data_IF_465615774943
#
_entry.id   IF_465615774943
#
_cell.length_a   1.000
_cell.length_b   1.000
_cell.length_c   1.000
_cell.angle_alpha   90.00
_cell.angle_beta   90.00
_cell.angle_gamma   90.00
#
_symmetry.space_group_name_H-M   'P 1'
#
loop_
_entity.id
_entity.type
_entity.pdbx_description
1 polymer ?
#
# COMPACT_ATOMS: atom_id res chain seq x y z
N UNK A 1 -1.95 -12.80 -5.94
CA UNK A 1 -0.84 -13.24 -6.60
C UNK A 1 0.17 -11.87 -6.98
N UNK A 2 1.57 -12.27 -6.54
CA UNK A 2 2.45 -11.38 -7.14
C UNK A 2 3.53 -11.93 -7.93
N UNK A 3 3.88 -11.05 -9.20
CA UNK A 3 4.88 -11.71 -9.91
C UNK A 3 6.30 -10.88 -10.21
N UNK A 4 7.74 -11.63 -10.51
CA UNK A 4 8.65 -11.79 -10.08
C UNK A 4 9.54 -11.16 -11.40
N UNK A 5 10.31 -10.02 -11.10
CA UNK A 5 11.51 -9.47 -12.83
C UNK A 5 12.53 -9.42 -11.43
N UNK A 6 13.69 -9.29 -12.41
CA UNK A 6 15.22 -9.33 -11.58
C UNK A 6 15.64 -8.17 -12.51
N UNK A 7 16.70 -7.38 -11.98
CA UNK A 7 17.09 -6.09 -12.66
C UNK A 7 18.53 -6.24 -11.45
N UNK A 8 19.66 -5.68 -11.87
CA UNK A 8 20.71 -5.35 -10.90
C UNK A 8 21.64 -4.03 -11.43
N UNK A 9 21.52 -2.92 -10.29
CA UNK A 9 22.70 -2.12 -10.11
C UNK A 9 23.09 -1.21 -9.10
N UNK A 10 23.22 -1.39 -8.08
CA UNK A 10 24.49 -0.64 -7.04
C UNK A 10 24.81 0.92 -7.11
N UNK A 11 24.70 0.96 -5.85
CA UNK A 11 25.21 2.76 -5.09
C UNK A 11 24.53 3.75 -5.12
N UNK A 12 24.80 4.41 -3.76
CA UNK A 12 25.26 4.41 -2.40
C UNK A 12 24.74 5.74 -1.65
N UNK A 13 24.76 5.64 -0.24
CA UNK A 13 25.51 6.58 0.80
C UNK A 13 24.56 7.74 1.32
N UNK A 14 24.09 7.75 2.35
CA UNK A 14 24.44 8.52 3.65
C UNK A 14 24.19 10.31 4.02
N UNK A 15 23.97 10.32 5.34
CA UNK A 15 24.30 11.19 6.61
C UNK A 15 23.52 12.29 6.57
N UNK A 16 23.85 13.28 7.35
CA UNK A 16 23.20 13.36 8.80
C UNK A 16 23.31 14.37 9.34
N UNK A 17 22.68 14.57 10.78
CA UNK A 17 22.88 15.28 11.85
C UNK A 17 22.25 16.92 11.40
N UNK A 18 20.95 17.64 12.60
CA UNK A 18 20.91 18.09 14.06
C UNK A 18 21.13 19.23 13.96
N UNK A 19 20.52 20.02 14.87
CA UNK A 19 20.50 20.29 16.05
C UNK A 19 20.11 22.30 16.32
N UNK A 20 19.22 22.31 17.12
CA UNK A 20 18.86 23.10 18.04
C UNK A 20 19.09 24.56 18.05
N UNK A 21 18.33 25.77 18.64
CA UNK A 21 18.43 26.38 20.10
C UNK A 21 17.00 27.20 20.34
N UNK A 22 16.21 27.09 21.43
CA UNK A 22 15.36 27.89 22.35
C UNK A 22 15.79 29.46 22.85
N UNK A 23 15.02 29.77 23.47
CA UNK A 23 13.29 30.38 23.56
C UNK A 23 13.71 31.68 24.22
N UNK A 24 12.87 33.01 23.94
CA UNK A 24 12.94 33.99 24.54
C UNK A 24 11.36 34.91 25.03
N UNK A 25 11.09 35.72 25.97
CA UNK A 25 10.40 36.25 26.59
C UNK A 25 8.53 36.75 25.65
N UNK A 26 7.93 35.45 26.77
CA UNK A 26 6.46 35.65 26.55
C UNK A 26 5.94 37.72 27.34
N UNK A 27 5.64 37.98 26.89
CA UNK A 27 4.95 40.08 26.97
C UNK A 27 3.31 39.69 26.87
N UNK A 28 2.52 39.06 27.91
CA UNK A 28 1.57 39.68 27.75
C UNK A 28 0.34 40.66 27.41
N UNK A 29 0.46 41.55 26.59
CA UNK A 29 -0.16 42.61 26.38
C UNK A 29 -1.81 42.68 25.91
N UNK A 30 -2.57 42.78 26.67
CA UNK A 30 -3.76 42.99 26.94
C UNK A 30 -4.32 43.71 25.46
N UNK A 31 -4.59 42.99 24.56
CA UNK A 31 -5.03 43.58 23.19
C UNK A 31 -6.75 44.20 22.96
N UNK A 32 -6.52 45.23 22.86
CA UNK A 32 -8.15 45.76 22.51
C UNK A 32 -8.27 45.34 21.27
N UNK A 33 -9.49 45.00 20.44
CA UNK A 33 -10.04 44.76 19.79
C UNK A 33 -9.73 45.21 18.35
N UNK A 34 -8.31 45.09 17.78
CA UNK A 34 -7.90 45.68 16.66
C UNK A 34 -8.40 45.25 15.19
N UNK A 35 -9.17 46.15 15.28
CA UNK A 35 -10.01 46.59 13.34
C UNK A 35 -8.66 47.23 13.21
N UNK A 36 -8.22 46.23 11.86
CA UNK A 36 -6.81 46.43 11.13
C UNK A 36 -7.31 47.28 10.18
N UNK A 37 -7.40 48.23 10.39
CA UNK A 37 -7.30 49.46 8.68
C UNK A 37 -6.45 48.84 7.59
N UNK A 38 -6.80 48.11 6.71
CA UNK A 38 -5.14 47.11 6.00
C UNK A 38 -5.20 48.41 4.96
N UNK A 39 -5.55 49.31 4.83
CA UNK A 39 -4.82 50.37 3.88
C UNK A 39 -4.27 51.29 4.88
N UNK A 40 -3.19 51.87 4.36
CA UNK A 40 -2.32 52.82 4.87
C UNK A 40 -3.57 54.40 4.01
N UNK A 41 -3.64 55.46 5.13
CA UNK A 41 -4.22 56.47 3.85
C UNK A 41 -3.65 56.46 3.22
N UNK A 42 -4.02 57.38 2.07
CA UNK A 42 -3.43 57.79 0.66
C UNK A 42 -2.35 58.97 1.21
N UNK A 43 -1.50 59.35 0.63
CA UNK A 43 -0.58 60.36 0.87
C UNK A 43 -0.63 61.64 -0.31
N UNK A 44 -2.18 61.79 -0.41
CA UNK A 44 -2.89 62.29 -1.81
C UNK A 44 -2.75 63.92 -1.29
N UNK A 45 -1.81 64.04 -0.31
CA UNK A 45 -1.83 66.04 0.01
C UNK A 45 -0.10 66.59 -0.77
N UNK A 46 0.71 65.37 -0.87
CA UNK A 46 2.14 65.28 -1.28
C UNK A 46 2.63 65.27 -2.59
N UNK A 47 2.90 66.61 -3.53
CA UNK A 47 3.22 66.32 -4.59
C UNK A 47 4.38 65.49 -4.99
N UNK A 48 4.99 64.62 -3.79
CA UNK A 48 5.88 63.19 -4.71
C UNK A 48 5.07 62.12 -4.41
N UNK A 49 4.31 62.24 -3.13
CA UNK A 49 3.36 61.38 -3.87
C UNK A 49 2.42 61.05 -4.94
N UNK A 50 1.62 62.37 -4.88
CA UNK A 50 1.06 62.46 -6.68
C UNK A 50 1.44 61.90 -7.80
N UNK A 51 2.42 62.46 -7.93
CA UNK A 51 3.80 62.42 -8.96
C UNK A 51 4.08 60.41 -8.92
N UNK A 52 4.35 59.64 -7.67
CA UNK A 52 4.80 58.39 -7.86
C UNK A 52 3.42 57.51 -8.35
N UNK A 53 1.79 58.17 -7.65
CA UNK A 53 0.96 57.52 -8.28
C UNK A 53 0.50 57.27 -9.47
N UNK A 54 0.27 58.57 -10.35
CA UNK A 54 0.20 58.94 -11.63
C UNK A 54 1.32 58.27 -12.68
N UNK A 55 2.39 57.99 -12.07
CA UNK A 55 3.61 57.38 -13.37
C UNK A 55 3.42 56.18 -12.61
N UNK A 56 2.67 55.35 -11.26
CA UNK A 56 2.58 53.77 -11.09
C UNK A 56 1.02 53.87 -12.39
N UNK A 57 0.44 54.46 -12.75
CA UNK A 57 -1.03 54.21 -13.45
C UNK A 57 -0.77 54.12 -15.02
N UNK A 58 0.68 55.26 -14.92
CA UNK A 58 0.21 55.45 -16.47
C UNK A 58 1.19 54.26 -17.09
N UNK A 59 2.26 53.91 -16.46
CA UNK A 59 3.32 53.03 -16.62
C UNK A 59 3.17 51.72 -16.27
N UNK A 60 1.94 51.43 -15.69
CA UNK A 60 1.84 49.97 -15.10
C UNK A 60 2.22 49.21 -14.25
N UNK A 61 3.20 50.27 -13.53
CA UNK A 61 4.06 49.84 -12.61
C UNK A 61 3.89 48.72 -11.79
N UNK A 62 2.86 48.69 -11.24
CA UNK A 62 2.37 47.90 -10.51
C UNK A 62 1.69 46.39 -11.19
N UNK A 63 1.23 46.41 -12.23
CA UNK A 63 1.37 45.37 -13.22
C UNK A 63 2.40 44.79 -13.13
N UNK A 64 3.32 45.52 -13.57
CA UNK A 64 4.74 44.47 -13.97
C UNK A 64 5.52 44.41 -13.05
N UNK A 65 5.40 44.60 -11.62
CA UNK A 65 5.72 44.01 -10.40
C UNK A 65 4.60 42.61 -10.39
N UNK A 66 3.32 42.28 -10.51
CA UNK A 66 2.73 41.31 -10.31
C UNK A 66 3.46 40.77 -11.77
N UNK A 67 3.24 41.10 -12.50
CA UNK A 67 4.15 40.09 -13.71
C UNK A 67 5.49 39.34 -13.21
N UNK A 68 6.70 40.54 -12.73
CA UNK A 68 7.35 39.85 -11.81
C UNK A 68 7.62 38.34 -11.11
N UNK A 69 6.40 38.51 -9.88
CA UNK A 69 6.51 37.00 -9.04
C UNK A 69 6.04 36.30 -10.03
N UNK A 70 4.54 36.38 -10.75
CA UNK A 70 4.26 35.55 -11.66
C UNK A 70 5.64 34.47 -12.31
N UNK A 71 6.53 35.88 -13.23
CA UNK A 71 7.59 35.16 -13.80
C UNK A 71 8.68 34.25 -12.81
N UNK A 72 8.57 35.07 -11.79
CA UNK A 72 9.51 33.62 -10.48
C UNK A 72 8.68 32.73 -10.08
N UNK A 73 7.69 32.49 -10.22
CA UNK A 73 6.42 31.40 -10.28
C UNK A 73 6.87 29.69 -11.04
N UNK A 74 7.31 30.37 -12.38
CA UNK A 74 7.90 30.00 -13.56
C UNK A 74 8.96 29.06 -13.21
N UNK A 75 10.31 29.59 -12.89
CA UNK A 75 11.09 29.39 -12.52
C UNK A 75 11.56 28.60 -10.98
N UNK A 76 10.02 28.09 -9.87
CA UNK A 76 9.90 27.23 -9.17
C UNK A 76 9.48 25.91 -9.77
N UNK A 77 9.69 24.42 -8.78
CA UNK A 77 9.73 23.10 -9.68
C UNK A 77 8.03 23.46 -8.72
N UNK A 78 7.17 22.87 -9.63
CA UNK A 78 6.06 22.36 -9.72
C UNK A 78 5.21 21.77 -8.55
N UNK A 79 4.69 21.89 -7.48
CA UNK A 79 4.25 20.93 -6.25
C UNK A 79 2.90 19.85 -6.85
N UNK A 80 3.16 19.16 -7.96
CA UNK A 80 2.40 18.20 -8.21
C UNK A 80 3.30 17.28 -8.02
N UNK A 81 2.33 15.90 -7.24
CA UNK A 81 3.01 14.62 -7.24
C UNK A 81 2.53 13.94 -8.64
N UNK A 82 3.19 12.82 -8.96
CA UNK A 82 3.21 12.25 -10.49
C UNK A 82 1.73 10.93 -10.23
N UNK A 83 0.80 11.65 -9.73
CA UNK A 83 -0.53 10.41 -9.67
C UNK A 83 -0.44 9.79 -11.04
N UNK A 84 -0.54 8.20 -10.96
CA UNK A 84 -0.48 7.15 -9.94
C UNK A 84 0.26 6.78 -9.30
N UNK A 85 2.09 7.29 -9.90
CA UNK A 85 3.41 6.61 -9.16
C UNK A 85 3.75 7.14 -8.04
N UNK A 86 3.63 8.56 -7.87
CA UNK A 86 3.86 9.27 -6.50
C UNK A 86 2.22 9.58 -5.45
N UNK A 87 2.03 9.26 -4.63
CA UNK A 87 0.90 9.41 -3.45
C UNK A 87 1.38 10.30 -2.63
N UNK A 88 0.50 11.34 -2.42
CA UNK A 88 0.46 12.42 -1.11
C UNK A 88 0.60 11.11 0.31
N UNK A 89 1.53 12.00 1.03
CA UNK A 89 1.48 11.07 2.21
C UNK A 89 0.55 11.12 3.48
N UNK A 90 0.36 9.64 3.31
CA UNK A 90 -0.93 9.88 4.61
C UNK A 90 -0.52 9.41 6.02
N UNK A 91 -1.43 10.22 7.17
CA UNK A 91 -1.26 9.72 8.48
C UNK A 91 -1.64 8.50 8.62
N UNK A 92 -0.74 7.52 9.63
CA UNK A 92 -1.46 6.42 9.99
C UNK A 92 -2.86 6.52 10.63
N UNK A 93 -3.60 7.73 10.67
CA UNK A 93 -5.09 8.18 11.69
C UNK A 93 -5.85 8.21 10.10
N UNK A 94 -5.65 8.06 8.99
CA UNK A 94 -6.47 8.17 7.69
C UNK A 94 -7.66 6.97 8.53
N UNK A 95 -8.69 7.59 7.27
CA UNK A 95 -9.93 6.83 7.82
C UNK A 95 -10.60 6.13 6.11
N UNK A 96 -10.48 5.19 6.25
CA UNK A 96 -10.41 4.16 4.77
C UNK A 96 -11.83 3.59 4.75
N UNK A 97 -11.50 2.21 4.37
CA UNK A 97 -12.78 1.00 3.67
C UNK A 97 -12.60 0.63 5.19
N UNK A 98 -14.45 0.05 5.42
CA UNK A 98 -14.36 -0.94 6.60
C UNK A 98 -14.35 -2.28 6.33
N UNK A 99 -13.86 -2.83 7.37
CA UNK A 99 -13.22 -4.85 7.21
C UNK A 99 -13.41 -5.12 8.80
N UNK A 100 -13.82 -6.26 9.33
CA UNK A 100 -13.89 -6.89 10.34
C UNK A 100 -12.42 -7.89 11.24
N UNK A 101 -12.20 -7.55 11.61
CA UNK A 101 -11.06 -8.29 12.23
C UNK A 101 -11.82 -9.49 13.25
N UNK A 102 -10.60 -10.65 12.89
CA UNK A 102 -10.63 -12.18 14.22
C UNK A 102 -9.71 -11.78 14.94
N UNK A 103 -9.75 -12.53 16.20
CA UNK A 103 -8.77 -12.46 17.19
C UNK A 103 -8.06 -13.57 16.62
N UNK A 104 -6.67 -13.42 17.26
CA UNK A 104 -5.29 -14.47 16.84
C UNK A 104 -5.85 -15.97 16.72
N UNK A 105 -6.63 -16.77 17.32
CA UNK A 105 -7.32 -17.58 17.56
C UNK A 105 -8.70 -17.93 16.29
N UNK A 106 -8.09 -17.40 15.32
CA UNK A 106 -9.10 -17.28 14.40
C UNK A 106 -10.99 -16.75 14.44
N UNK A 107 -10.81 -16.46 15.75
CA UNK A 107 -12.66 -16.53 15.89
C UNK A 107 -13.04 -15.06 15.89
N UNK A 108 -14.04 -14.32 15.13
CA UNK A 108 -14.60 -12.95 14.75
C UNK A 108 -13.87 -12.59 16.07
N UNK A 109 -13.50 -10.86 16.27
CA UNK A 109 -13.73 -10.14 17.21
C UNK A 109 -15.04 -9.67 17.60
N UNK A 110 -16.09 -9.59 16.77
CA UNK A 110 -17.53 -9.14 16.78
C UNK A 110 -18.23 -9.88 17.62
N UNK A 111 -18.61 -9.52 18.84
CA UNK A 111 -19.56 -9.99 19.94
C UNK A 111 -20.87 -9.36 20.00
N UNK A 112 -21.24 -9.04 18.77
CA UNK A 112 -22.59 -8.57 18.21
C UNK A 112 -22.86 -7.59 19.23
N UNK A 113 -22.20 -6.44 19.65
CA UNK A 113 -22.67 -5.59 21.43
C UNK A 113 -23.57 -4.23 20.52
N UNK A 114 -23.37 -4.05 19.18
CA UNK A 114 -24.68 -3.05 18.57
C UNK A 114 -23.67 -1.83 19.05
N UNK A 115 -22.81 -1.60 19.56
CA UNK A 115 -22.57 -0.35 19.98
C UNK A 115 -22.23 0.53 18.77
N UNK A 116 -21.64 -0.50 17.40
CA UNK A 116 -20.94 0.30 16.05
C UNK A 116 -22.43 1.06 15.34
N UNK A 117 -23.56 -0.12 15.70
CA UNK A 117 -24.62 0.97 15.14
C UNK A 117 -25.44 1.61 15.38
N UNK A 118 -25.62 1.56 17.05
CA UNK A 118 -25.78 3.06 17.92
C UNK A 118 -25.73 4.57 17.28
N UNK A 119 -23.62 4.39 16.93
CA UNK A 119 -22.72 5.33 17.13
C UNK A 119 -22.78 6.15 16.25
N UNK A 120 -23.20 5.19 15.14
CA UNK A 120 -22.85 5.83 13.17
C UNK A 120 -24.01 6.64 13.20
N UNK A 121 -23.68 7.65 13.02
CA UNK A 121 -23.93 9.21 12.74
C UNK A 121 -25.07 8.76 11.19
N UNK A 122 -24.66 7.97 10.70
CA UNK A 122 -25.33 7.98 9.41
C UNK A 122 -26.27 6.90 9.20
N UNK A 123 -26.34 6.09 10.10
CA UNK A 123 -27.28 4.97 10.85
C UNK A 123 -26.79 3.85 9.63
N UNK A 124 -25.44 3.85 9.08
CA UNK A 124 -24.88 2.86 7.57
C UNK A 124 -24.74 1.06 7.95
N UNK A 125 -24.86 1.11 9.57
CA UNK A 125 -24.47 -0.30 10.00
C UNK A 125 -25.94 -1.18 10.35
N UNK A 126 -25.95 -1.99 10.01
CA UNK A 126 -27.14 -3.00 10.63
C UNK A 126 -26.62 -4.21 10.74
N UNK A 127 -26.82 -4.91 12.01
CA UNK A 127 -26.68 -5.59 13.27
C UNK A 127 -27.73 -6.72 13.52
N UNK A 128 -27.63 -7.84 12.88
CA UNK A 128 -28.51 -9.23 13.61
C UNK A 128 -27.39 -10.11 14.57
N UNK A 129 -28.16 -10.35 15.96
CA UNK A 129 -27.28 -10.81 16.76
C UNK A 129 -28.45 -12.15 17.16
N UNK A 130 -27.59 -13.66 17.08
CA UNK A 130 -28.29 -14.84 17.56
C UNK A 130 -27.03 -15.17 18.41
N UNK A 131 -27.49 -16.00 19.53
CA UNK A 131 -26.76 -17.11 20.18
C UNK A 131 -26.01 -18.02 19.09
N UNK A 132 -24.81 -19.17 18.87
CA UNK A 132 -24.58 -19.65 18.00
C UNK A 132 -24.59 -21.11 19.45
N UNK A 133 -24.61 -22.44 18.57
CA UNK A 133 -24.60 -23.06 19.13
C UNK A 133 -23.34 -23.50 20.81
N UNK A 134 -22.65 -22.68 20.67
CA UNK A 134 -21.39 -22.38 21.79
C UNK A 134 -22.01 -21.54 22.85
N UNK A 135 -23.27 -20.84 22.70
CA UNK A 135 -23.43 -20.06 23.57
C UNK A 135 -23.39 -18.90 23.47
N UNK A 136 -21.78 -18.66 23.19
CA UNK A 136 -21.66 -17.46 22.58
C UNK A 136 -22.69 -16.32 21.77
N UNK A 137 -22.33 -15.41 21.94
CA UNK A 137 -22.98 -14.26 20.96
C UNK A 137 -22.45 -13.41 19.88
N UNK A 138 -23.33 -14.17 18.49
CA UNK A 138 -22.44 -13.48 17.22
C UNK A 138 -23.44 -12.64 16.13
N UNK A 139 -22.52 -12.12 15.42
CA UNK A 139 -23.81 -11.72 14.56
C UNK A 139 -24.00 -12.77 13.03
N UNK A 140 -25.33 -12.44 12.89
CA UNK A 140 -25.50 -13.24 11.84
C UNK A 140 -26.01 -12.50 10.59
N UNK A 141 -26.21 -11.29 10.87
CA UNK A 141 -25.59 -9.99 9.29
C UNK A 141 -25.10 -8.81 10.31
N UNK A 142 -24.20 -8.68 9.48
CA UNK A 142 -23.57 -7.33 9.66
C UNK A 142 -23.06 -6.95 7.82
N UNK A 143 -23.96 -5.63 8.18
CA UNK A 143 -24.14 -5.17 6.92
C UNK A 143 -23.69 -3.79 6.82
N UNK A 144 -22.74 -3.10 5.85
CA UNK A 144 -22.22 -1.61 6.21
C UNK A 144 -22.30 -1.06 4.50
N UNK A 145 -24.02 -0.52 4.84
CA UNK A 145 -23.79 0.66 3.40
C UNK A 145 -23.28 1.77 3.44
N UNK A 146 -21.97 1.45 2.32
CA UNK A 146 -20.97 2.37 2.24
C UNK A 146 -21.40 3.72 1.11
N UNK A 147 -22.55 3.41 0.66
CA UNK A 147 -23.35 4.73 0.48
C UNK A 147 -23.75 5.52 1.18
N UNK A 148 -24.23 5.02 2.42
CA UNK A 148 -24.51 6.08 3.79
C UNK A 148 -23.50 6.15 4.53
N UNK A 149 -22.22 5.63 4.60
CA UNK A 149 -21.11 5.90 5.55
C UNK A 149 -20.50 7.56 5.07
N UNK A 150 -20.29 8.17 6.22
CA UNK A 150 -19.33 9.13 6.38
C UNK A 150 -18.05 9.03 6.06
N UNK A 151 -17.51 7.84 6.62
CA UNK A 151 -15.80 7.60 6.96
C UNK A 151 -15.28 8.39 7.97
N UNK A 152 -16.49 8.53 8.92
CA UNK A 152 -16.26 9.31 10.56
C UNK A 152 -15.07 8.55 11.38
N UNK A 153 -15.24 7.27 11.39
CA UNK A 153 -14.09 6.27 12.16
C UNK A 153 -14.54 6.12 13.23
N UNK A 154 -16.37 6.33 13.85
CA UNK A 154 -16.63 6.32 15.20
C UNK A 154 -16.70 4.73 15.56
N UNK A 155 -17.43 4.24 14.72
CA UNK A 155 -17.29 2.47 14.99
C UNK A 155 -15.63 1.94 15.20
N UNK A 156 -15.06 2.70 14.78
CA UNK A 156 -13.39 2.37 15.50
C UNK A 156 -13.00 2.48 16.58
N UNK A 157 -13.61 3.60 17.06
CA UNK A 157 -13.13 4.01 18.20
C UNK A 157 -14.17 3.44 19.72
N UNK A 158 -15.42 3.06 18.85
CA UNK A 158 -16.43 2.61 19.84
C UNK A 158 -16.61 1.42 20.39
N UNK A 159 -15.77 0.46 19.12
CA UNK A 159 -15.97 -1.02 19.25
C UNK A 159 -14.83 -1.19 20.81
N UNK A 160 -15.51 -2.19 21.63
CA UNK A 160 -14.44 -2.15 22.75
C UNK A 160 -13.65 -3.61 22.26
N UNK A 161 -13.76 -4.30 21.50
CA UNK A 161 -13.06 -5.16 20.91
C UNK A 161 -12.30 -4.91 20.03
N UNK A 162 -11.86 -3.84 19.17
CA UNK A 162 -11.31 -3.30 17.94
C UNK A 162 -11.72 -4.58 16.44
N UNK A 163 -13.16 -5.28 16.85
CA UNK A 163 -13.74 -6.05 15.60
C UNK A 163 -13.59 -5.73 14.35
N UNK A 164 -13.10 -4.36 14.22
CA UNK A 164 -13.33 -3.48 12.61
C UNK A 164 -12.16 -2.71 12.31
N UNK A 165 -11.03 -3.47 11.81
CA UNK A 165 -9.81 -3.21 10.51
C UNK A 165 -9.28 -3.93 9.68
N UNK A 166 -8.22 -3.56 8.48
CA UNK A 166 -7.47 -4.14 7.72
C UNK A 166 -6.42 -4.96 7.47
N UNK A 167 -6.43 -5.96 6.71
CA UNK A 167 -5.11 -6.72 5.82
C UNK A 167 -5.26 -7.71 4.79
N UNK A 168 -3.89 -8.20 4.48
CA UNK A 168 -3.97 -9.47 3.28
C UNK A 168 -2.63 -9.01 2.53
N UNK A 169 -2.37 -9.64 1.33
CA UNK A 169 -1.11 -10.41 0.30
C UNK A 169 -0.21 -9.04 0.71
N UNK A 170 -0.01 -7.76 0.17
CA UNK A 170 0.55 -6.43 0.71
C UNK A 170 1.29 -6.46 1.52
N UNK A 171 0.92 -7.14 2.84
CA UNK A 171 1.74 -7.34 3.99
C UNK A 171 3.04 -8.11 3.25
N UNK A 172 2.58 -9.20 2.99
CA UNK A 172 3.63 -10.31 2.42
C UNK A 172 5.10 -9.66 1.43
N UNK A 173 4.17 -8.78 0.60
CA UNK A 173 5.21 -8.40 -0.11
C UNK A 173 6.00 -6.99 0.26
N UNK A 174 5.50 -6.72 1.05
CA UNK A 174 6.05 -5.54 1.94
C UNK A 174 7.65 -6.29 2.71
N UNK A 175 7.43 -7.18 3.40
CA UNK A 175 7.96 -7.78 4.39
C UNK A 175 9.12 -8.49 3.94
N UNK A 176 9.04 -8.76 2.75
CA UNK A 176 9.84 -9.78 1.65
C UNK A 176 11.05 -8.74 1.47
N UNK A 177 10.52 -7.82 0.62
CA UNK A 177 11.18 -6.70 0.72
C UNK A 177 12.32 -5.82 1.38
N UNK A 178 12.34 -6.22 2.91
CA UNK A 178 12.65 -5.22 4.32
C UNK A 178 12.01 -3.69 3.76
N UNK A 179 10.68 -3.77 2.99
CA UNK A 179 10.22 -2.28 2.89
C UNK A 179 9.42 -1.87 4.19
N UNK A 180 10.02 -0.98 5.21
CA UNK A 180 9.51 -0.57 6.03
C UNK A 180 8.64 0.39 5.96
N UNK A 181 8.20 0.21 5.11
CA UNK A 181 5.96 0.73 5.43
C UNK A 181 5.87 0.04 7.05
N UNK A 182 5.88 1.01 7.79
CA UNK A 182 5.61 0.94 9.15
C UNK A 182 4.55 -0.17 9.38
N UNK A 183 4.07 -1.11 9.87
CA UNK A 183 2.96 -1.62 9.89
C UNK A 183 1.72 -0.87 10.59
N UNK A 184 1.24 0.31 9.65
CA UNK A 184 0.20 1.14 9.98
C UNK A 184 -0.57 -0.27 9.90
N UNK A 185 -1.60 -0.54 10.97
CA UNK A 185 -2.76 -2.07 10.51
C UNK A 185 -3.61 -1.55 9.20
N UNK A 186 -3.83 -1.46 8.44
CA UNK A 186 -4.85 -0.45 7.35
C UNK A 186 -3.55 -1.26 5.95
N UNK A 187 -4.82 -1.86 5.29
CA UNK A 187 -4.85 -2.36 4.37
C UNK A 187 -5.78 -2.08 3.47
N UNK A 188 -5.31 -1.44 2.47
CA UNK A 188 -5.53 -1.18 0.94
C UNK A 188 -5.62 -2.00 0.52
N UNK A 189 -6.87 -2.46 -0.91
CA UNK A 189 -6.50 -3.29 -1.93
C UNK A 189 -5.91 -2.49 -2.69
N UNK A 190 -5.40 -3.45 -2.95
CA UNK A 190 -3.83 -3.32 -4.53
C UNK A 190 -4.81 -2.77 -6.17
N UNK A 191 -4.80 -1.37 -6.40
CA UNK A 191 -5.20 -1.21 -7.82
C UNK A 191 -4.58 -1.45 -8.58
N UNK A 192 -4.92 -2.68 -9.61
CA UNK A 192 -4.35 -3.16 -10.93
C UNK A 192 -2.83 -3.63 -9.89
N UNK A 193 -1.68 -3.21 -10.28
CA UNK A 193 -0.47 -3.60 -9.63
C UNK A 193 -0.02 -2.42 -8.79
N UNK A 194 1.07 -2.98 -8.18
CA UNK A 194 1.90 -2.35 -7.40
C UNK A 194 3.54 -3.33 -7.40
N UNK A 195 4.53 -2.32 -7.92
CA UNK A 195 6.00 -2.69 -7.70
C UNK A 195 6.93 -2.27 -6.82
N UNK A 196 7.55 -3.42 -6.23
CA UNK A 196 8.89 -3.35 -4.80
C UNK A 196 10.11 -3.96 -5.79
N UNK A 197 10.73 -2.79 -5.52
CA UNK A 197 11.96 -3.20 -6.08
C UNK A 197 12.82 -3.11 -4.59
N UNK A 198 13.71 -4.51 -4.68
CA UNK A 198 14.91 -4.51 -3.51
C UNK A 198 15.64 -5.32 -3.95
N UNK A 199 16.74 -5.47 -3.19
CA UNK A 199 18.39 -6.22 -3.17
C UNK A 199 18.09 -7.32 -2.15
N UNK A 200 18.39 -8.21 -3.25
CA UNK A 200 18.23 -9.85 -2.20
C UNK A 200 19.96 -10.38 -3.25
N UNK A 201 20.56 -10.89 -1.10
CA UNK A 201 21.44 -11.27 -0.86
C UNK A 201 21.13 -13.13 -1.17
N UNK A 202 21.72 -13.51 -2.37
CA UNK A 202 21.66 -14.97 -2.43
C UNK A 202 22.53 -15.84 -1.85
N UNK A 203 23.00 -16.16 -1.01
CA UNK A 203 24.14 -16.96 -0.22
C UNK A 203 25.28 -16.88 -1.49
N UNK A 204 25.57 -15.78 -2.32
CA UNK A 204 26.39 -16.41 -3.74
C UNK A 204 26.81 -15.07 -3.56
N UNK A 205 28.20 -14.73 -4.55
CA UNK A 205 28.58 -13.39 -4.99
C UNK A 205 27.99 -11.88 -6.09
N UNK A 206 26.75 -12.56 -6.04
CA UNK A 206 26.29 -11.51 -6.71
C UNK A 206 24.89 -11.02 -5.53
N UNK A 207 25.36 -9.85 -5.49
CA UNK A 207 23.83 -9.34 -5.12
C UNK A 207 22.49 -9.22 -6.79
N UNK A 208 21.24 -9.46 -6.29
CA UNK A 208 20.39 -9.25 -7.64
C UNK A 208 19.70 -8.60 -7.13
N UNK A 209 19.00 -7.24 -7.95
CA UNK A 209 18.26 -6.76 -7.65
C UNK A 209 16.60 -7.51 -8.30
N UNK A 210 15.47 -6.95 -7.33
CA UNK A 210 14.31 -7.99 -7.62
C UNK A 210 13.24 -6.70 -7.60
N UNK A 211 12.32 -7.05 -9.08
CA UNK A 211 11.32 -6.42 -8.87
C UNK A 211 10.09 -7.39 -8.78
N UNK A 212 8.98 -7.03 -7.58
CA UNK A 212 8.49 -7.67 -6.72
C UNK A 212 7.04 -6.86 -7.88
N UNK A 213 6.37 -7.23 -8.18
CA UNK A 213 5.04 -6.69 -8.45
C UNK A 213 3.82 -6.82 -8.26
N UNK A 214 3.26 -6.65 -6.88
CA UNK A 214 1.94 -7.11 -6.11
C UNK A 214 1.07 -6.63 -6.78
N UNK A 215 0.03 -7.69 -7.45
CA UNK A 215 -1.51 -7.98 -8.10
C UNK A 215 -2.25 -7.91 -7.69
N UNK A 216 -3.15 -6.81 -8.23
CA UNK A 216 -4.85 -6.94 -7.78
C UNK A 216 -5.01 -8.67 -8.06
N UNK A 217 -5.81 -9.03 -7.86
CA UNK A 217 -6.71 -10.03 -7.60
C UNK A 217 -8.29 -9.90 -8.07
N UNK A 218 -8.52 -9.00 -8.44
CA UNK A 218 -10.42 -8.29 -8.87
C UNK A 218 -9.82 -8.11 -10.42
N UNK A 219 -11.31 -8.89 -10.46
CA UNK A 219 -11.64 -8.92 -12.16
C UNK A 219 -11.35 -7.56 -13.00
N UNK A 220 -12.19 -6.67 -12.35
CA UNK A 220 -11.67 -5.46 -12.71
C UNK A 220 -10.51 -5.25 -13.33
N UNK A 221 -9.28 -5.44 -13.23
CA UNK A 221 -8.00 -5.18 -13.76
C UNK A 221 -8.02 -5.95 -14.69
N UNK A 222 -8.48 -7.37 -14.98
CA UNK A 222 -8.49 -8.27 -16.12
C UNK A 222 -7.69 -7.69 -17.58
N UNK A 223 -7.72 -6.77 -17.65
CA UNK A 223 -7.22 -6.15 -19.07
C UNK A 223 -5.94 -5.52 -18.92
N UNK A 224 -5.22 -5.58 -17.82
CA UNK A 224 -3.85 -4.93 -17.69
C UNK A 224 -2.83 -6.54 -17.29
N UNK A 225 -3.46 -7.74 -16.82
CA UNK A 225 -2.75 -9.04 -16.95
C UNK A 225 -1.81 -9.07 -17.94
N UNK A 226 -1.99 -9.26 -19.60
CA UNK A 226 -1.13 -9.33 -20.39
C UNK A 226 0.07 -8.55 -20.22
N UNK A 227 0.11 -7.23 -19.51
CA UNK A 227 0.89 -6.49 -19.32
C UNK A 227 1.94 -6.77 -18.04
N UNK A 228 1.62 -7.01 -17.10
CA UNK A 228 2.02 -8.02 -16.24
C UNK A 228 2.83 -9.47 -16.00
N UNK A 229 2.18 -9.99 -16.76
CA UNK A 229 2.33 -11.55 -17.33
C UNK A 229 4.12 -11.22 -18.15
N UNK A 230 3.84 -10.27 -19.47
CA UNK A 230 4.78 -9.81 -20.00
C UNK A 230 6.54 -9.70 -19.26
N UNK A 231 7.16 -11.09 -19.68
CA UNK A 231 8.46 -11.00 -19.40
C UNK A 231 8.64 -11.33 -17.90
N UNK A 232 7.82 -11.99 -17.30
CA UNK A 232 7.69 -12.77 -15.89
C UNK A 232 8.33 -14.08 -15.91
N UNK A 233 9.54 -13.75 -14.74
CA UNK A 233 10.57 -14.96 -14.60
C UNK A 233 9.88 -15.88 -13.69
N UNK A 234 9.14 -15.46 -12.60
CA UNK A 234 8.90 -16.59 -11.57
C UNK A 234 7.51 -15.75 -10.85
N UNK A 235 6.73 -16.78 -9.98
CA UNK A 235 5.17 -16.32 -10.07
C UNK A 235 5.27 -16.58 -7.98
N UNK A 236 4.62 -15.89 -7.28
CA UNK A 236 4.26 -16.08 -6.09
C UNK A 236 2.82 -15.92 -5.99
N UNK A 237 2.68 -17.70 -5.54
CA UNK A 237 0.76 -16.61 -5.23
C UNK A 237 0.64 -16.97 -3.85
N UNK A 238 -0.10 -16.28 -3.18
CA UNK A 238 -0.60 -15.94 -2.17
C UNK A 238 -1.54 -16.29 -1.31
N UNK A 239 -2.25 -17.01 -0.64
CA UNK A 239 -3.69 -17.43 -0.54
C UNK A 239 -3.72 -17.50 1.26
N UNK A 240 -4.99 -17.13 1.76
CA UNK A 240 -5.35 -17.71 2.54
C UNK A 240 -5.87 -19.17 3.14
N UNK A 241 -5.77 -20.07 3.75
CA UNK A 241 -5.98 -21.29 3.42
C UNK A 241 -7.30 -21.82 4.68
N UNK A 242 -7.27 -20.34 5.59
CA UNK A 242 -8.71 -20.73 6.21
C UNK A 242 -9.64 -20.18 5.66
N UNK A 243 -9.67 -19.96 4.42
CA UNK A 243 -10.61 -19.19 3.55
C UNK A 243 -11.45 -20.26 2.17
N UNK A 244 -12.58 -20.91 2.46
CA UNK A 244 -12.89 -21.70 1.35
C UNK A 244 -13.62 -21.09 0.02
N UNK A 245 -13.24 -21.52 -1.18
CA UNK A 245 -13.86 -20.71 -2.45
C UNK A 245 -11.66 -20.27 -2.79
N UNK A 246 -11.09 -20.08 -2.42
CA UNK A 246 -9.29 -19.50 -3.16
C UNK A 246 -8.83 -20.48 -4.07
N UNK A 247 -9.17 -21.85 -4.16
CA UNK A 247 -9.07 -22.53 -5.42
C UNK A 247 -9.52 -22.02 -7.01
N UNK A 248 -10.21 -22.08 -6.96
CA UNK A 248 -11.35 -21.25 -8.12
C UNK A 248 -10.05 -19.92 -8.62
N UNK A 249 -10.21 -18.86 -8.21
CA UNK A 249 -9.53 -17.89 -8.10
C UNK A 249 -7.81 -18.12 -8.92
N UNK A 250 -6.97 -18.93 -7.83
CA UNK A 250 -5.90 -19.53 -8.42
C UNK A 250 -6.02 -20.16 -9.28
N UNK A 251 -6.83 -21.07 -9.73
CA UNK A 251 -6.33 -22.12 -10.60
C UNK A 251 -6.51 -20.56 -11.93
N UNK A 252 -7.30 -20.05 -12.17
CA UNK A 252 -7.77 -18.97 -13.22
C UNK A 252 -6.19 -18.09 -12.87
N UNK A 253 -5.63 -17.55 -11.68
CA UNK A 253 -4.52 -17.19 -12.25
C UNK A 253 -3.21 -17.89 -12.55
N UNK A 254 -3.34 -19.03 -12.39
CA UNK A 254 -2.18 -19.74 -12.86
C UNK A 254 -2.21 -20.13 -14.40
N UNK A 255 -3.76 -20.35 -14.79
CA UNK A 255 -3.94 -20.75 -16.31
C UNK A 255 -3.11 -19.77 -17.32
N UNK A 256 -3.61 -18.50 -16.46
CA UNK A 256 -3.44 -16.64 -17.15
C UNK A 256 -1.58 -16.77 -17.29
N UNK A 257 -0.82 -16.85 -15.85
CA UNK A 257 0.03 -16.32 -15.96
C UNK A 257 1.33 -17.19 -15.93
N UNK A 258 0.86 -18.79 -15.91
CA UNK A 258 2.07 -19.85 -15.37
C UNK A 258 1.33 -20.35 -17.17
N UNK A 259 0.19 -20.81 -16.87
CA UNK A 259 0.08 -22.30 -18.53
C UNK A 259 0.34 -21.27 -19.62
N UNK A 260 -0.55 -19.98 -20.30
CA UNK A 260 -0.27 -19.17 -21.02
C UNK A 260 1.10 -18.77 -21.26
N UNK A 261 1.75 -18.35 -20.19
CA UNK A 261 2.91 -17.68 -20.41
C UNK A 261 4.53 -19.17 -20.78
N UNK A 262 4.09 -20.05 -20.59
CA UNK A 262 4.75 -21.11 -20.95
C UNK A 262 5.76 -21.13 -19.81
N UNK A 263 5.73 -21.01 -18.18
CA UNK A 263 6.10 -20.86 -17.14
C UNK A 263 6.54 -22.40 -16.56
N UNK A 264 7.64 -22.83 -16.09
CA UNK A 264 7.46 -24.41 -15.45
C UNK A 264 7.02 -23.74 -13.73
N UNK A 265 6.43 -24.79 -13.14
CA UNK A 265 5.78 -25.38 -12.46
C UNK A 265 7.32 -25.13 -11.22
N UNK A 266 8.54 -25.27 -11.04
CA UNK A 266 9.18 -25.21 -10.61
C UNK A 266 10.14 -23.53 -10.57
N UNK A 267 8.85 -22.70 -11.28
CA UNK A 267 9.29 -21.06 -10.95
C UNK A 267 8.28 -20.58 -10.55
N UNK A 268 7.27 -21.52 -9.57
CA UNK A 268 5.87 -21.11 -8.88
C UNK A 268 6.29 -21.10 -7.77
N UNK A 269 6.08 -20.05 -6.88
CA UNK A 269 5.73 -20.50 -5.47
C UNK A 269 4.50 -20.34 -5.02
N UNK A 270 3.67 -21.21 -4.00
CA UNK A 270 2.39 -20.86 -3.32
C UNK A 270 2.77 -20.58 -1.40
N UNK A 271 2.63 -19.46 -1.57
CA UNK A 271 2.80 -19.29 -0.20
C UNK A 271 1.02 -19.15 0.65
N UNK A 272 0.77 -20.30 1.38
CA UNK A 272 -0.53 -20.35 2.33
C UNK A 272 0.10 -19.28 3.25
N UNK A 273 -0.51 -18.42 3.52
CA UNK A 273 -0.71 -17.25 4.31
C UNK A 273 -1.31 -17.06 5.26
N UNK A 274 -0.90 -18.08 6.92
CA UNK A 274 -1.85 -17.69 8.02
C UNK A 274 -1.49 -16.41 8.72
N UNK A 275 -3.01 -15.89 8.78
CA UNK A 275 -2.99 -15.14 10.16
C UNK A 275 -2.62 -15.53 11.50
N UNK A 276 -1.40 -14.62 12.38
CA UNK A 276 -0.98 -15.51 13.74
C UNK A 276 -2.29 -15.69 14.61
N UNK A 277 -2.02 -17.10 15.11
CA UNK A 277 -3.10 -18.31 15.67
C UNK A 277 -4.68 -18.87 15.02
N UNK A 278 -4.26 -18.92 13.52
CA UNK A 278 -5.21 -19.55 12.83
C UNK A 278 -4.63 -21.43 13.43
N UNK A 279 -5.93 -22.48 13.27
CA UNK A 279 -5.93 -23.63 13.21
C UNK A 279 -5.06 -24.30 12.37
N UNK A 280 -4.15 -25.17 12.63
CA UNK A 280 -3.47 -26.00 11.44
C UNK A 280 -4.22 -27.31 10.70
N UNK A 281 -5.68 -27.42 11.69
CA UNK A 281 -6.34 -28.68 11.19
C UNK A 281 -7.78 -27.95 10.43
N UNK A 282 -8.36 -27.46 9.72
CA UNK A 282 -8.85 -27.53 8.70
C UNK A 282 -8.34 -26.71 7.07
N UNK A 283 -7.46 -27.26 6.52
CA UNK A 283 -6.19 -27.10 5.63
C UNK A 283 -7.25 -27.04 4.13
N UNK A 284 -7.51 -26.46 3.45
CA UNK A 284 -7.74 -26.31 2.09
C UNK A 284 -6.74 -27.13 1.39
N UNK A 285 -7.36 -27.70 0.74
CA UNK A 285 -6.47 -28.86 -0.22
C UNK A 285 -6.53 -28.12 -1.26
N UNK A 286 -5.41 -27.76 -2.19
CA UNK A 286 -5.77 -27.31 -3.54
C UNK A 286 -5.64 -28.18 -4.24
N UNK A 287 -5.93 -27.83 -5.45
CA UNK A 287 -6.39 -29.00 -6.38
C UNK A 287 -4.79 -29.49 -6.95
N UNK A 288 -5.39 -30.77 -7.58
CA UNK A 288 -4.10 -31.39 -8.16
C UNK A 288 -3.34 -30.57 -9.39
N UNK A 289 -3.91 -29.63 -9.89
CA UNK A 289 -3.19 -28.37 -10.23
C UNK A 289 -1.75 -28.42 -10.53
N UNK A 290 -1.97 -27.66 -8.71
CA UNK A 290 -0.66 -27.26 -7.77
C UNK A 290 -0.45 -28.46 -7.26
N UNK A 291 -0.31 -29.84 -7.46
CA UNK A 291 0.68 -30.97 -6.67
C UNK A 291 2.55 -30.78 -7.07
N UNK A 292 2.49 -30.35 -8.09
CA UNK A 292 4.39 -30.07 -8.40
C UNK A 292 4.83 -28.76 -8.11
N UNK A 293 4.37 -27.84 -7.34
CA UNK A 293 4.32 -26.28 -7.12
C UNK A 293 5.11 -26.27 -5.71
N UNK A 294 5.67 -25.77 -5.27
CA UNK A 294 6.26 -25.93 -4.20
C UNK A 294 4.80 -24.90 -3.16
N UNK A 295 4.51 -25.65 -1.75
CA UNK A 295 3.74 -24.67 -1.02
C UNK A 295 4.05 -24.69 0.08
N UNK A 296 4.80 -23.53 0.79
CA UNK A 296 5.13 -23.03 2.14
C UNK A 296 4.08 -22.64 2.72
N UNK A 297 3.80 -22.89 3.86
CA UNK A 297 2.74 -22.20 5.09
C UNK A 297 3.43 -20.87 5.67
N UNK A 298 3.33 -19.84 5.59
CA UNK A 298 3.64 -18.93 5.92
C UNK A 298 3.14 -17.79 7.63
N UNK A 299 3.69 -17.81 8.17
CA UNK A 299 3.16 -16.55 9.27
C UNK A 299 4.61 -15.49 9.31
N UNK A 300 3.94 -14.78 9.04
CA UNK A 300 4.92 -13.18 9.74
C UNK A 300 4.97 -12.79 10.48
N UNK A 301 4.47 -12.79 11.43
CA UNK A 301 4.50 -12.63 12.66
C UNK A 301 5.66 -13.35 13.40
N UNK A 302 5.12 -14.65 13.50
CA UNK A 302 6.00 -16.08 14.03
C UNK A 302 7.26 -16.35 13.56
N UNK A 303 7.27 -16.55 12.06
CA UNK A 303 8.16 -17.57 11.11
C UNK A 303 9.09 -16.45 10.31
N UNK A 304 9.03 -15.21 10.32
CA UNK A 304 9.44 -14.45 9.50
C UNK A 304 10.81 -14.86 8.60
N UNK A 305 11.53 -15.16 9.74
CA UNK A 305 12.73 -15.54 8.90
C UNK A 305 12.87 -17.14 7.98
N UNK A 306 11.91 -17.84 8.56
CA UNK A 306 11.77 -19.05 7.64
C UNK A 306 10.84 -18.49 6.47
N UNK A 307 10.52 -17.60 6.14
CA UNK A 307 9.44 -17.45 5.14
C UNK A 307 10.28 -16.52 3.82
N UNK A 308 11.53 -15.87 4.73
CA UNK A 308 12.60 -15.41 3.65
C UNK A 308 13.63 -16.06 3.61
N UNK A 309 14.07 -17.21 3.81
CA UNK A 309 14.64 -18.24 3.23
C UNK A 309 14.00 -19.05 2.41
N UNK A 310 13.02 -19.43 2.63
CA UNK A 310 12.32 -20.26 1.21
C UNK A 310 11.95 -19.05 0.02
N UNK A 311 11.86 -18.22 0.53
CA UNK A 311 11.48 -16.94 -0.59
C UNK A 311 13.11 -16.98 -1.06
N UNK A 312 14.46 -16.41 -0.73
CA UNK A 312 15.48 -16.74 -0.94
C UNK A 312 15.96 -18.10 -1.54
N UNK A 313 15.64 -19.13 -1.10
CA UNK A 313 15.56 -20.27 -1.62
C UNK A 313 15.17 -20.43 -3.17
N UNK A 314 13.87 -19.68 -3.42
CA UNK A 314 13.17 -19.67 -4.53
C UNK A 314 14.37 -18.79 -5.74
N UNK A 315 13.87 -17.32 -5.29
CA UNK A 315 14.96 -16.72 -5.78
C UNK A 315 16.27 -17.54 -6.73
N UNK A 316 17.05 -18.15 -5.70
CA UNK A 316 18.01 -18.91 -5.84
C UNK A 316 17.99 -20.29 -7.38
N UNK A 317 16.39 -20.88 -7.45
CA UNK A 317 16.44 -21.79 -8.29
C UNK A 317 16.05 -20.85 -9.49
N UNK A 318 15.23 -19.44 -9.54
CA UNK A 318 15.19 -18.86 -11.17
C UNK A 318 16.11 -18.42 -11.30
N UNK A 319 16.93 -18.09 -10.66
CA UNK A 319 18.30 -17.13 -10.73
C UNK A 319 19.30 -18.59 -11.64
N UNK A 320 19.52 -19.81 -10.83
CA UNK A 320 20.21 -20.85 -11.88
C UNK A 320 19.31 -21.11 -13.05
N UNK A 321 17.97 -21.41 -13.16
CA UNK A 321 16.88 -21.64 -14.63
C UNK A 321 17.22 -20.43 -15.47
N UNK A 322 17.27 -18.77 -15.29
CA UNK A 322 17.43 -17.50 -16.17
C UNK A 322 19.03 -18.21 -16.56
N UNK A 323 19.87 -18.10 -15.85
CA UNK A 323 21.47 -18.53 -16.73
C UNK A 323 21.36 -19.72 -17.61
N UNK A 324 21.01 -20.96 -16.98
CA UNK A 324 21.23 -22.25 -17.73
C UNK A 324 20.10 -21.42 -19.29
N UNK A 325 19.31 -21.14 -19.37
CA UNK A 325 18.31 -20.37 -20.64
C UNK A 325 19.21 -19.56 -21.42
N UNK A 326 19.79 -18.49 -20.67
CA UNK A 326 20.61 -17.57 -21.33
C UNK A 326 21.52 -17.71 -22.00
N UNK A 327 22.59 -19.34 -20.82
CA UNK A 327 23.66 -19.70 -22.03
C UNK A 327 23.62 -20.52 -23.02
N UNK A 328 21.72 -21.40 -23.30
CA UNK A 328 21.45 -21.96 -24.02
C UNK A 328 20.91 -20.76 -25.59
N UNK A 329 20.33 -19.85 -25.38
CA UNK A 329 20.17 -18.53 -26.28
C UNK A 329 21.68 -18.64 -26.83
N UNK A 330 22.63 -18.17 -26.17
CA UNK A 330 23.80 -17.82 -26.43
C UNK A 330 24.98 -19.11 -26.99
N UNK A 331 24.54 -20.09 -26.98
CA UNK A 331 25.30 -21.13 -27.78
C UNK A 331 24.46 -21.37 -28.96
N UNK A 332 22.86 -21.17 -28.98
CA UNK A 332 22.23 -21.35 -29.81
C UNK A 332 22.34 -20.17 -31.20
N UNK A 333 22.98 -19.03 -31.01
CA UNK A 333 23.46 -17.68 -31.69
C UNK A 333 24.82 -17.98 -32.13
N UNK A 334 25.65 -18.75 -31.62
CA UNK A 334 26.52 -18.95 -32.14
C UNK A 334 27.08 -20.52 -33.32
N UNK A 335 26.03 -21.05 -33.10
CA UNK A 335 26.19 -22.58 -34.12
C UNK A 335 25.00 -21.90 -35.33
N UNK A 336 24.79 -21.42 -35.49
CA UNK A 336 23.72 -20.26 -36.31
C UNK A 336 24.53 -19.56 -37.29
#
# INVERSE_FOLDING_TARGET
MATLKLFSATRAAHGHLQKLVRPGACMYQQKRSKYMDVSKPPDATSFGGMTSDHVAILFFRETLRGLGIISGMMFKEPATINYPFEKGPLSPRFRGEHALRRYPSGEERCIACKLCEAVCPAQAITIEAEPRADGSRRTTRYDIDMTKCIYCGFCQEACPVDAIVESGKTTVSNFLADATDQASGEYHPTQGCRIVEFECNTGGRQNVEVEMWDCSGDRRFETCWPAMAKDTTGVVFVYNPDMPNHDKDMEGWYDFFVTQQSLKDSQCIILAHHKPGANERERSQLSDTFANVQTVQTNIEEDGDDVRNHFNNYLSRIISALSDNREKEELSIMNN
#
